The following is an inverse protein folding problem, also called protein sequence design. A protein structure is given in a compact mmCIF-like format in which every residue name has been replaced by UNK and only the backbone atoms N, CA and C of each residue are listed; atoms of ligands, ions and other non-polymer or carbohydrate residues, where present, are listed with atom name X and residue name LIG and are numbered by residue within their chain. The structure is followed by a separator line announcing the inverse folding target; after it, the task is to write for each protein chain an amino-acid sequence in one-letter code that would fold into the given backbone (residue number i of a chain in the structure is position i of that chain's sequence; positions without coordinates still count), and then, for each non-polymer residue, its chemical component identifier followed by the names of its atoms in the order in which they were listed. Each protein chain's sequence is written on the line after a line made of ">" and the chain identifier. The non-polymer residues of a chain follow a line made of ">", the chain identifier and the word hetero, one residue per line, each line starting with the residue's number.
data_IF_245954906269
#
_entry.id   IF_245954906269
#
_cell.length_a   1.000
_cell.length_b   1.000
_cell.length_c   1.000
_cell.angle_alpha   90.00
_cell.angle_beta   90.00
_cell.angle_gamma   90.00
#
_symmetry.space_group_name_H-M   'P 1'
#
loop_
_entity.id
_entity.type
_entity.pdbx_description
1 polymer ?
#
# COMPACT_ATOMS: atom_id res chain seq x y z
N UNK A 1 18.37 9.89 -8.99
CA UNK A 1 17.48 8.38 -9.00
C UNK A 1 16.49 9.17 -9.15
N UNK A 2 15.97 9.04 -10.75
CA UNK A 2 15.12 9.40 -11.52
C UNK A 2 14.23 8.17 -11.65
N UNK A 3 12.94 8.51 -11.30
CA UNK A 3 11.61 8.21 -11.10
C UNK A 3 11.52 6.75 -12.52
N UNK A 4 11.12 5.93 -11.96
CA UNK A 4 10.34 4.55 -12.11
C UNK A 4 8.92 5.10 -13.09
N UNK A 5 8.23 6.20 -12.53
CA UNK A 5 7.08 6.38 -13.19
C UNK A 5 7.17 6.93 -14.46
N UNK A 6 7.99 7.16 -15.61
CA UNK A 6 8.34 8.15 -16.66
C UNK A 6 8.92 6.75 -17.39
N UNK A 7 9.15 6.17 -16.87
CA UNK A 7 10.30 5.59 -18.04
C UNK A 7 9.31 3.77 -18.35
N UNK A 8 8.10 4.04 -19.08
CA UNK A 8 7.58 2.84 -19.86
C UNK A 8 7.10 3.47 -21.09
N UNK A 9 8.36 3.93 -22.10
CA UNK A 9 8.12 4.16 -23.55
C UNK A 9 8.22 2.71 -23.93
N UNK A 10 8.40 1.70 -23.33
CA UNK A 10 8.04 0.62 -24.10
C UNK A 10 6.88 -0.13 -24.23
N UNK A 11 6.33 -0.57 -25.57
CA UNK A 11 5.09 -0.94 -25.56
C UNK A 11 4.33 -1.78 -23.93
N UNK A 12 3.74 -1.53 -24.19
CA UNK A 12 2.99 -2.32 -22.47
C UNK A 12 2.16 -3.97 -23.24
N UNK A 13 2.62 -5.21 -23.16
CA UNK A 13 1.90 -6.52 -23.81
C UNK A 13 0.46 -5.96 -23.40
N UNK A 14 -0.08 -6.21 -24.47
CA UNK A 14 -1.56 -6.44 -24.63
C UNK A 14 -2.68 -6.79 -23.01
N UNK A 15 -2.24 -7.43 -22.20
CA UNK A 15 -3.05 -8.04 -20.96
C UNK A 15 -2.13 -7.07 -20.02
N UNK A 16 -0.79 -6.65 -19.91
CA UNK A 16 -0.90 -5.24 -18.96
C UNK A 16 -1.56 -4.30 -19.00
N UNK A 17 -1.55 -4.05 -20.55
CA UNK A 17 -2.73 -2.72 -20.95
C UNK A 17 -4.03 -2.75 -20.56
N UNK A 18 -4.78 -3.98 -20.50
CA UNK A 18 -6.06 -4.69 -19.87
C UNK A 18 -6.19 -4.32 -18.52
N UNK A 19 -5.22 -4.67 -17.56
CA UNK A 19 -4.79 -5.04 -16.24
C UNK A 19 -5.40 -3.17 -15.84
N UNK A 20 -4.32 -2.46 -16.55
CA UNK A 20 -4.49 -1.01 -15.99
C UNK A 20 -5.87 -0.17 -16.47
N UNK A 21 -6.30 -0.56 -17.42
CA UNK A 21 -7.80 0.06 -18.17
C UNK A 21 -8.90 -0.71 -17.11
N UNK A 22 -8.83 -1.86 -16.76
CA UNK A 22 -9.99 -2.87 -15.79
C UNK A 22 -9.45 -2.15 -13.93
N UNK A 23 -7.99 -1.60 -14.20
CA UNK A 23 -8.45 -1.14 -12.44
C UNK A 23 -8.97 0.16 -12.61
N UNK A 24 -8.75 1.20 -13.46
CA UNK A 24 -9.17 2.41 -13.57
C UNK A 24 -10.80 2.45 -13.94
N UNK A 25 -11.76 1.07 -13.27
CA UNK A 25 -13.30 0.99 -13.11
C UNK A 25 -13.39 0.91 -11.92
N UNK A 26 -12.32 0.09 -11.16
CA UNK A 26 -12.71 0.09 -9.81
C UNK A 26 -12.48 1.11 -9.22
N UNK A 27 -14.17 1.37 -8.05
CA UNK A 27 -13.81 2.36 -7.38
C UNK A 27 -12.73 2.19 -6.34
N UNK A 28 -12.69 1.06 -6.17
CA UNK A 28 -11.76 0.80 -4.86
C UNK A 28 -10.12 0.81 -5.17
N UNK A 29 -9.76 0.97 -6.33
CA UNK A 29 -8.47 0.94 -6.86
C UNK A 29 -8.19 2.53 -7.31
N UNK A 30 -7.35 3.58 -5.96
CA UNK A 30 -6.98 4.88 -6.47
C UNK A 30 -5.64 4.87 -7.44
N UNK A 31 -5.22 5.89 -8.41
CA UNK A 31 -4.36 5.27 -9.55
C UNK A 31 -3.27 6.67 -9.23
N UNK A 32 -3.39 7.63 -8.41
CA UNK A 32 -3.12 9.05 -8.46
C UNK A 32 -1.61 9.29 -9.63
N UNK A 33 -1.63 10.52 -10.31
CA UNK A 33 -0.48 10.82 -11.42
C UNK A 33 0.48 11.00 -10.12
N UNK A 34 2.04 10.92 -10.80
CA UNK A 34 2.58 11.29 -10.20
C UNK A 34 2.66 13.11 -9.68
N UNK A 35 1.97 13.70 -10.73
CA UNK A 35 1.72 15.11 -10.45
C UNK A 35 0.85 15.62 -9.57
N UNK A 36 0.18 14.96 -9.40
CA UNK A 36 -0.91 14.88 -8.56
C UNK A 36 -0.15 14.21 -7.01
N UNK A 37 0.20 13.10 -6.44
CA UNK A 37 1.11 13.24 -5.65
C UNK A 37 2.03 14.09 -5.04
N UNK A 38 3.07 14.42 -6.15
CA UNK A 38 3.82 15.65 -5.73
C UNK A 38 3.32 17.12 -5.23
N UNK A 39 2.06 17.36 -6.02
CA UNK A 39 1.37 19.04 -5.97
C UNK A 39 0.77 19.41 -4.98
N UNK A 40 0.49 18.31 -4.11
CA UNK A 40 -0.49 18.39 -3.41
C UNK A 40 -0.74 17.06 -2.26
N UNK A 41 -1.05 17.51 -1.09
CA UNK A 41 -1.42 15.92 -0.28
C UNK A 41 -2.83 15.38 -1.11
N UNK A 42 -2.98 14.09 -0.70
CA UNK A 42 -3.88 13.49 -1.52
C UNK A 42 -5.17 13.89 -0.84
N UNK A 43 -6.10 13.68 -1.62
CA UNK A 43 -7.58 14.87 -1.21
C UNK A 43 -8.10 13.42 -0.17
N UNK A 44 -8.05 12.35 0.22
CA UNK A 44 -8.64 11.24 1.18
C UNK A 44 -7.15 11.33 2.34
N UNK A 45 -6.53 11.65 2.33
CA UNK A 45 -5.62 12.13 3.54
C UNK A 45 -6.53 12.77 4.61
N UNK A 46 -6.32 12.33 5.73
CA UNK A 46 -7.08 12.45 7.59
C UNK A 46 -9.01 11.69 6.85
N UNK A 47 -9.19 11.52 5.84
CA UNK A 47 -10.63 11.25 5.56
C UNK A 47 -11.06 9.94 4.92
N UNK A 48 -9.78 9.14 4.71
CA UNK A 48 -9.99 7.56 4.28
C UNK A 48 -11.65 6.98 4.93
N UNK A 49 -11.62 6.95 6.06
CA UNK A 49 -12.88 6.35 6.59
C UNK A 49 -14.17 6.65 6.16
N UNK A 50 -13.94 8.36 6.58
CA UNK A 50 -15.40 9.40 6.06
C UNK A 50 -15.46 9.40 4.57
N UNK A 51 -14.67 8.97 3.65
CA UNK A 51 -14.65 10.02 2.25
C UNK A 51 -14.92 8.46 0.81
N UNK A 52 -14.14 7.47 1.69
CA UNK A 52 -13.84 6.06 1.20
C UNK A 52 -14.45 4.82 1.42
N UNK A 53 -14.00 4.64 2.48
CA UNK A 53 -14.84 3.40 3.23
C UNK A 53 -16.22 3.68 3.72
N UNK A 54 -16.96 5.30 4.04
CA UNK A 54 -18.01 5.67 4.72
C UNK A 54 -18.13 4.87 5.74
N UNK A 55 -17.01 4.60 6.37
CA UNK A 55 -17.12 3.71 7.60
C UNK A 55 -16.12 3.64 8.77
N UNK A 56 -16.69 4.35 10.25
CA UNK A 56 -15.31 4.73 10.91
C UNK A 56 -15.03 2.81 11.75
N UNK A 57 -13.65 3.11 10.77
CA UNK A 57 -12.82 1.33 12.12
C UNK A 57 -11.42 2.02 11.92
N UNK A 58 -10.51 1.06 12.43
CA UNK A 58 -9.32 0.73 12.53
C UNK A 58 -8.60 0.84 11.57
N UNK A 59 -7.86 2.03 10.53
CA UNK A 59 -7.27 1.40 9.25
C UNK A 59 -5.67 0.92 9.41
N UNK A 60 -6.09 -0.23 8.37
CA UNK A 60 -4.83 -1.02 8.09
C UNK A 60 -4.29 -1.36 6.75
N UNK A 61 -3.15 -0.68 6.57
CA UNK A 61 -2.13 -0.69 5.33
C UNK A 61 -1.04 -2.07 5.41
N UNK A 62 -1.15 -2.83 3.91
CA UNK A 62 -0.42 -3.51 3.61
C UNK A 62 0.82 -2.71 2.77
N UNK A 63 2.19 -2.59 3.19
CA UNK A 63 2.96 -1.73 2.33
C UNK A 63 3.44 -3.05 1.44
N UNK A 64 3.37 -2.63 -0.18
CA UNK A 64 4.19 -3.44 -1.42
C UNK A 64 3.51 -5.08 -1.20
N UNK A 65 2.10 -4.78 -1.60
CA UNK A 65 1.00 -5.93 -1.14
C UNK A 65 1.47 -6.30 -2.65
N UNK A 66 1.83 -6.64 -3.13
CA UNK A 66 1.49 -6.87 -4.64
C UNK A 66 0.36 -7.62 -5.14
N UNK A 67 0.02 -8.95 -5.13
CA UNK A 67 -1.16 -9.13 -5.90
C UNK A 67 -2.81 -9.12 -4.56
N UNK A 68 -2.04 -8.41 -3.65
CA UNK A 68 -3.25 -7.57 -2.58
C UNK A 68 -3.79 -8.88 -1.34
N UNK A 69 -2.72 -10.36 -1.89
CA UNK A 69 -3.33 -11.86 -1.07
C UNK A 69 -3.89 -11.53 0.38
N UNK A 70 -2.39 -10.67 0.85
CA UNK A 70 -2.40 -10.60 2.54
C UNK A 70 -4.05 -9.58 3.07
N UNK A 71 -4.09 -8.22 2.12
CA UNK A 71 -4.95 -7.52 2.11
C UNK A 71 -6.13 -7.57 1.94
N UNK A 72 -6.68 -8.93 1.09
CA UNK A 72 -7.94 -9.43 1.07
C UNK A 72 -8.15 -10.37 2.03
N UNK A 73 -7.08 -10.89 2.53
CA UNK A 73 -7.28 -12.37 3.35
C UNK A 73 -7.85 -11.74 5.02
N UNK A 74 -6.99 -10.75 5.01
CA UNK A 74 -6.91 -10.35 6.59
C UNK A 74 -8.65 -9.22 6.57
N UNK A 75 -8.89 -8.52 5.50
CA UNK A 75 -10.18 -7.56 5.26
C UNK A 75 -11.60 -9.09 5.05
N UNK A 76 -10.87 -10.12 4.98
CA UNK A 76 -12.11 -11.15 5.31
C UNK A 76 -12.18 -11.90 6.53
N UNK A 77 -10.87 -12.28 7.23
CA UNK A 77 -10.79 -12.80 8.34
C UNK A 77 -11.05 -11.31 9.36
N UNK A 78 -10.90 -10.27 9.72
CA UNK A 78 -11.56 -9.36 10.36
C UNK A 78 -12.39 -8.05 9.45
N UNK A 79 -14.15 -8.43 9.75
CA UNK A 79 -14.02 -7.58 8.76
C UNK A 79 -14.32 -6.16 9.52
N UNK A 80 -14.29 -5.94 10.79
CA UNK A 80 -14.67 -4.98 11.43
C UNK A 80 -13.54 -3.75 10.98
N UNK A 81 -12.41 -3.87 10.64
CA UNK A 81 -11.68 -2.85 9.99
C UNK A 81 -11.49 -2.65 8.48
N UNK A 82 -10.99 -1.69 8.05
CA UNK A 82 -10.23 -1.09 6.77
C UNK A 82 -9.43 -1.28 6.48
N UNK A 83 -8.98 -1.61 5.00
CA UNK A 83 -7.73 -2.23 4.50
C UNK A 83 -7.39 -1.80 3.22
N UNK A 84 -5.80 -0.45 3.42
CA UNK A 84 -5.39 -0.76 2.31
C UNK A 84 -4.42 -1.05 1.28
N UNK A 85 -3.99 -1.78 0.73
CA UNK A 85 -3.13 -1.83 -0.14
C UNK A 85 -2.40 -1.41 -0.78
N UNK A 86 -0.67 -1.19 -0.74
CA UNK A 86 -0.38 -0.04 -1.45
C UNK A 86 0.82 -1.10 -2.06
N UNK A 87 1.10 -0.89 -3.76
CA UNK A 87 2.04 -1.46 -4.49
C UNK A 87 2.13 -0.32 -5.63
N UNK A 88 3.05 -0.33 -6.05
CA UNK A 88 3.92 0.66 -7.51
C UNK A 88 3.16 0.18 -8.48
N UNK A 89 2.95 -1.80 -9.13
CA UNK A 89 2.79 -1.73 -9.89
C UNK A 89 1.24 -2.74 -9.93
N UNK A 90 0.74 -1.17 -10.41
CA UNK A 90 -0.75 -1.76 -10.70
C UNK A 90 -1.21 -2.97 -11.54
N UNK A 91 -0.38 -4.04 -12.69
CA UNK A 91 -0.61 -4.91 -12.96
C UNK A 91 -0.21 -6.04 -11.63
N UNK A 92 -0.08 -5.92 -11.04
CA UNK A 92 -0.44 -7.01 -9.72
C UNK A 92 -1.21 -6.16 -8.87
N UNK A 93 -1.57 -5.02 -7.98
CA UNK A 93 -2.70 -4.70 -7.60
C UNK A 93 -4.25 -5.06 -8.57
N UNK A 94 -3.83 -5.41 -9.15
CA UNK A 94 -5.02 -6.07 -10.01
C UNK A 94 -5.83 -7.82 -9.90
N UNK A 95 -5.12 -8.52 -9.62
CA UNK A 95 -5.47 -9.19 -9.26
C UNK A 95 -6.32 -9.39 -7.65
N UNK A 96 -6.15 -8.53 -6.95
CA UNK A 96 -6.48 -8.24 -5.68
C UNK A 96 -7.73 -7.23 -5.78
N UNK A 97 -7.63 -6.23 -6.90
CA UNK A 97 -8.92 -5.56 -6.87
C UNK A 97 -10.19 -6.43 -7.36
N UNK A 98 -9.84 -7.56 -8.76
CA UNK A 98 -10.81 -8.46 -8.89
C UNK A 98 -11.22 -9.54 -7.61
N UNK A 99 -10.28 -9.65 -6.96
CA UNK A 99 -10.86 -10.44 -5.91
C UNK A 99 -12.09 -9.74 -5.11
N UNK A 100 -11.49 -8.66 -4.72
CA UNK A 100 -12.58 -7.55 -3.61
C UNK A 100 -13.70 -7.26 -4.73
N UNK A 101 -13.80 -6.99 -6.31
CA UNK A 101 -14.89 -7.43 -6.83
C UNK A 101 -15.91 -8.71 -6.49
N UNK A 102 -15.11 -9.60 -6.94
CA UNK A 102 -15.58 -11.02 -6.95
C UNK A 102 -16.30 -11.36 -5.44
N UNK A 103 -15.95 -10.88 -4.59
CA UNK A 103 -15.92 -11.42 -3.44
C UNK A 103 -16.98 -10.39 -2.55
N UNK A 104 -17.32 -9.38 -3.16
CA UNK A 104 -17.89 -8.12 -2.60
C UNK A 104 -17.27 -7.56 -1.09
N UNK A 105 -15.89 -7.24 -1.11
CA UNK A 105 -15.45 -6.84 -0.53
C UNK A 105 -15.98 -5.01 -0.24
N UNK A 106 -17.10 -4.64 0.90
CA UNK A 106 -16.26 -2.90 0.88
C UNK A 106 -15.59 -2.59 2.15
N UNK A 107 -14.70 -3.65 2.50
CA UNK A 107 -13.73 -2.93 3.32
C UNK A 107 -12.23 -2.91 2.86
N UNK A 108 -11.60 -2.81 1.64
CA UNK A 108 -10.75 -3.12 1.25
C UNK A 108 -10.77 -2.07 0.23
N UNK A 109 -9.62 -0.95 -0.10
CA UNK A 109 -8.91 -0.65 -0.64
C UNK A 109 -7.82 -0.26 -1.70
N UNK A 110 -7.19 -0.58 -2.99
CA UNK A 110 -5.79 -0.70 -3.27
C UNK A 110 -5.50 0.98 -3.80
N UNK A 111 -4.05 1.67 -3.35
CA UNK A 111 -3.62 2.51 -3.65
C UNK A 111 -2.13 2.41 -4.40
N UNK A 112 -2.32 2.73 -5.98
CA UNK A 112 -1.35 3.16 -6.54
C UNK A 112 -0.13 3.60 -6.41
N UNK A 113 0.89 3.28 -5.32
CA UNK A 113 2.11 4.57 -5.37
C UNK A 113 2.96 4.32 -4.55
N UNK A 114 4.32 4.59 -4.63
CA UNK A 114 5.23 4.31 -4.01
C UNK A 114 5.30 4.85 -2.45
N UNK A 115 5.65 3.84 -1.75
CA UNK A 115 5.72 3.39 -0.14
C UNK A 115 6.64 4.79 0.47
N UNK A 116 7.57 5.51 -0.33
CA UNK A 116 8.02 6.67 -0.05
C UNK A 116 6.86 7.94 -0.04
N UNK A 117 5.74 7.90 -0.32
CA UNK A 117 5.03 9.15 -0.23
C UNK A 117 3.98 8.75 0.92
N UNK A 118 4.02 8.03 1.51
CA UNK A 118 3.13 7.25 2.41
C UNK A 118 2.45 8.62 3.33
N UNK A 119 3.09 9.94 3.57
CA UNK A 119 2.94 10.71 4.11
C UNK A 119 2.08 11.89 3.27
N UNK A 120 2.30 11.79 1.37
CA UNK A 120 1.01 12.53 1.14
C UNK A 120 -0.68 11.70 1.16
N UNK A 121 -0.43 10.69 1.94
CA UNK A 121 -1.71 9.71 1.70
C UNK A 121 -2.56 9.41 3.01
N UNK A 122 -1.88 9.77 4.21
CA UNK A 122 -2.29 9.11 5.53
C UNK A 122 -1.72 10.82 6.29
N UNK A 123 -2.42 11.13 7.30
CA UNK A 123 -2.84 12.03 8.15
C UNK A 123 -2.14 11.34 9.51
N UNK A 124 -1.35 12.15 10.66
CA UNK A 124 -0.87 12.08 11.51
C UNK A 124 -1.82 10.94 12.36
N UNK A 125 -1.73 9.90 13.03
CA UNK A 125 -2.59 9.25 13.62
C UNK A 125 -3.91 8.31 13.03
N UNK A 126 -4.10 8.37 11.60
CA UNK A 126 -4.76 7.96 10.90
C UNK A 126 -4.80 6.80 11.11
N UNK A 127 -3.80 5.99 10.76
CA UNK A 127 -3.69 4.42 10.61
C UNK A 127 -3.28 3.43 12.24
N UNK A 128 -3.86 2.76 12.33
CA UNK A 128 -4.05 1.78 13.31
C UNK A 128 -2.68 0.78 13.32
N UNK A 129 -2.49 0.20 12.19
CA UNK A 129 -1.52 -1.12 11.95
C UNK A 129 -1.04 -1.06 10.25
N UNK A 130 0.50 -1.09 10.39
CA UNK A 130 0.86 -1.79 9.00
C UNK A 130 1.70 -3.13 9.03
N UNK A 131 1.52 -3.56 7.64
CA UNK A 131 1.71 -5.11 7.41
C UNK A 131 3.12 -4.77 6.36
N UNK A 132 4.10 -5.64 6.66
CA UNK A 132 5.10 -5.76 5.35
C UNK A 132 5.15 -6.64 5.40
N UNK A 133 4.62 -7.58 4.22
CA UNK A 133 4.16 -9.18 3.82
C UNK A 133 5.42 -9.63 2.75
N UNK A 134 6.22 -10.41 3.09
CA UNK A 134 7.13 -10.76 2.12
C UNK A 134 8.51 -9.85 1.05
N UNK A 135 8.20 -8.41 1.21
CA UNK A 135 8.81 -7.47 0.61
C UNK A 135 9.97 -7.72 0.60
N UNK A 136 10.60 -6.99 -0.62
CA UNK A 136 12.03 -7.32 -1.20
C UNK A 136 13.08 -6.73 0.42
N UNK A 137 13.84 -7.98 0.16
CA UNK A 137 14.46 -7.79 1.55
C UNK A 137 16.12 -6.65 0.88
N UNK A 138 15.94 -6.10 -0.03
CA UNK A 138 16.57 -4.98 -0.15
C UNK A 138 18.32 -5.41 -0.23
N UNK A 139 18.61 -6.54 -0.54
CA UNK A 139 20.18 -6.77 -0.16
C UNK A 139 21.33 -5.45 -0.36
N UNK A 140 22.26 -5.35 0.56
CA UNK A 140 23.18 -4.37 0.31
C UNK A 140 22.68 -2.89 0.16
N UNK A 141 21.32 -2.44 0.45
CA UNK A 141 20.71 -1.37 0.46
C UNK A 141 19.92 -0.92 1.41
N UNK A 142 20.28 -0.95 2.69
CA UNK A 142 19.87 -0.84 4.00
C UNK A 142 18.95 0.14 3.88
N UNK A 143 19.31 1.33 3.37
CA UNK A 143 18.30 2.67 3.39
C UNK A 143 16.96 2.07 2.68
N UNK A 144 16.80 1.45 1.88
CA UNK A 144 15.84 0.72 0.91
C UNK A 144 14.98 -0.44 1.17
N UNK A 145 15.16 -0.98 2.92
CA UNK A 145 14.46 -2.06 3.06
C UNK A 145 13.45 -0.86 4.14
N UNK A 146 12.47 -1.50 3.62
CA UNK A 146 10.52 -1.09 4.71
C UNK A 146 10.66 -1.26 6.10
N UNK A 147 12.14 -1.61 6.57
CA UNK A 147 11.58 -1.84 8.24
C UNK A 147 13.51 -0.45 8.43
N UNK A 148 14.30 -0.18 7.92
CA UNK A 148 14.66 1.17 7.63
C UNK A 148 14.04 2.02 8.98
N UNK A 149 15.13 2.84 8.93
CA UNK A 149 14.94 3.89 9.98
C UNK A 149 14.41 4.73 9.65
N UNK A 150 14.79 5.10 8.41
CA UNK A 150 13.87 6.19 7.44
C UNK A 150 12.01 5.91 6.83
N UNK A 151 11.90 4.61 6.86
CA UNK A 151 10.86 4.63 6.86
C UNK A 151 9.75 4.23 8.12
N UNK A 152 10.45 3.55 9.13
CA UNK A 152 10.10 3.32 10.94
C UNK A 152 9.61 4.95 11.24
N UNK A 153 10.42 5.88 10.83
CA UNK A 153 10.29 7.20 11.23
C UNK A 153 9.13 7.88 10.36
N UNK A 154 8.76 7.12 9.16
CA UNK A 154 7.47 7.81 8.30
C UNK A 154 6.05 7.19 9.07
N UNK A 155 6.54 5.40 9.25
CA UNK A 155 5.45 5.27 10.38
C UNK A 155 4.85 5.48 11.15
N UNK A 156 5.75 5.93 12.49
CA UNK A 156 5.07 6.56 13.44
C UNK A 156 4.80 8.18 13.39
N UNK A 157 5.05 8.60 12.21
CA UNK A 157 3.85 10.26 11.41
C UNK A 157 2.59 9.64 11.44
N UNK A 158 2.41 8.79 10.78
CA UNK A 158 1.09 7.87 10.71
C UNK A 158 0.32 7.38 11.66
N UNK A 159 0.68 6.21 12.14
CA UNK A 159 0.27 5.39 13.54
C UNK A 159 -0.27 6.32 14.27
N UNK A 160 -1.29 6.11 14.78
CA UNK A 160 -2.13 6.18 16.00
C UNK A 160 -1.41 5.91 17.19
N UNK A 161 -1.55 6.09 18.47
CA UNK A 161 -1.06 5.64 19.66
C UNK A 161 -1.33 4.36 19.92
N UNK A 162 -0.80 3.32 20.43
CA UNK A 162 -0.58 1.75 20.18
C UNK A 162 -0.68 1.24 19.01
N UNK A 163 -0.63 1.99 17.92
CA UNK A 163 -0.13 1.55 16.37
C UNK A 163 0.87 0.32 16.19
N UNK A 164 0.88 -0.57 15.36
CA UNK A 164 1.95 -1.91 15.23
C UNK A 164 2.71 -2.02 13.90
N UNK A 165 3.59 -2.89 13.48
CA UNK A 165 4.32 -2.60 12.77
C UNK A 165 4.48 -4.10 12.91
N UNK A 166 3.81 -5.08 11.38
CA UNK A 166 3.75 -6.53 11.54
C UNK A 166 4.89 -7.12 10.39
N UNK A 167 6.27 -7.58 10.38
CA UNK A 167 6.72 -7.97 9.77
C UNK A 167 6.84 -9.29 9.24
N UNK A 168 5.96 -10.00 8.70
CA UNK A 168 6.56 -11.16 7.71
C UNK A 168 7.34 -11.48 6.54
N UNK A 169 8.38 -11.82 6.72
CA UNK A 169 9.37 -12.27 6.17
C UNK A 169 10.02 -13.87 5.87
N UNK A 170 10.18 -14.02 4.62
CA UNK A 170 11.34 -15.67 4.47
C UNK A 170 13.19 -15.30 4.67
N UNK A 171 13.05 -13.92 4.29
CA UNK A 171 14.44 -13.53 4.01
C UNK A 171 15.18 -13.64 5.74
N UNK A 172 16.03 -14.36 5.76
CA UNK A 172 16.67 -14.02 7.21
C UNK A 172 17.54 -13.48 7.67
N UNK A 173 18.27 -12.21 6.49
CA UNK A 173 18.82 -11.14 6.41
C UNK A 173 17.99 -9.96 6.80
N UNK A 174 16.86 -9.71 6.11
CA UNK A 174 15.85 -8.77 6.26
C UNK A 174 15.47 -9.03 8.12
N UNK A 175 14.78 -10.12 8.65
CA UNK A 175 14.30 -10.70 9.90
C UNK A 175 15.51 -10.16 10.75
N UNK A 176 16.90 -10.64 10.35
CA UNK A 176 18.07 -10.38 11.03
C UNK A 176 18.13 -8.45 11.27
N UNK A 177 18.31 -8.06 10.34
CA UNK A 177 18.38 -6.58 10.24
C UNK A 177 17.34 -6.37 10.93
N UNK A 178 16.25 -6.59 11.14
CA UNK A 178 15.00 -5.60 11.35
C UNK A 178 14.78 -5.86 13.07
N UNK A 179 15.39 -6.77 13.51
CA UNK A 179 15.71 -7.10 15.15
C UNK A 179 16.56 -6.40 15.66
N UNK A 180 17.70 -5.73 15.04
CA UNK A 180 19.15 -4.85 15.31
C UNK A 180 18.67 -3.47 15.36
N UNK A 181 17.81 -2.68 14.80
CA UNK A 181 17.18 -1.78 14.61
C UNK A 181 16.35 -1.10 16.07
#
# INVERSE_FOLDING_TARGET
>A
TTDNWQRTTTPMGKGKQFKFAENATFAHVLQPTFTEVMGADFPLKGRWNADHFKREAPLVLELGCGKGEYTTGLAQLRPERNYIGIDIKGARIWRGARTVQEQGLTNVAFLRTHVDHLLRFFAPGEVSEIWLTFSDPQLGKDRKKLTSPLFLDRYRQVLGPGGVVNLKTDSPELYTYTLNI
#
